data_IF_774921936430
#
_entry.id   IF_774921936430
#
_cell.length_a   1.000
_cell.length_b   1.000
_cell.length_c   1.000
_cell.angle_alpha   90.00
_cell.angle_beta   90.00
_cell.angle_gamma   90.00
#
_symmetry.space_group_name_H-M   'P 1'
#
loop_
_entity.id
_entity.type
_entity.pdbx_description
1 polymer ?
#
# COMPACT_ATOMS: atom_id res chain seq x y z
N UNK A 1 3.69 17.31 12.15
CA UNK A 1 4.59 17.10 11.38
C UNK A 1 4.41 15.12 12.08
N UNK A 2 3.97 14.85 11.07
CA UNK A 2 3.87 13.28 10.96
C UNK A 2 5.02 12.52 10.35
N UNK A 3 5.75 12.26 10.87
CA UNK A 3 6.47 11.48 10.81
C UNK A 3 5.89 9.58 10.43
N UNK A 4 4.61 10.11 10.02
CA UNK A 4 3.96 8.67 9.38
C UNK A 4 4.93 7.72 8.67
N UNK A 5 4.78 6.90 8.54
CA UNK A 5 5.27 5.59 7.68
C UNK A 5 4.50 6.09 6.15
N UNK A 6 5.92 6.29 5.29
CA UNK A 6 5.61 7.46 3.73
C UNK A 6 4.51 6.41 3.18
N UNK A 7 3.59 7.05 2.61
CA UNK A 7 2.80 5.92 1.88
C UNK A 7 3.75 6.05 0.95
N UNK A 8 3.93 5.30 -0.34
CA UNK A 8 3.75 4.79 -1.68
C UNK A 8 3.31 4.78 -2.54
N UNK A 9 2.40 5.94 -2.08
CA UNK A 9 0.70 6.35 -2.70
C UNK A 9 1.34 7.60 -4.20
N UNK A 10 1.42 7.14 -5.54
CA UNK A 10 1.75 8.05 -6.01
C UNK A 10 0.08 9.14 -6.54
N UNK A 11 -0.24 8.70 -5.66
CA UNK A 11 -1.81 9.83 -6.18
C UNK A 11 -2.62 8.99 -7.14
N UNK A 12 -2.39 7.51 -7.83
CA UNK A 12 -2.87 7.09 -8.87
C UNK A 12 -3.55 5.94 -8.10
N UNK A 13 -5.30 5.72 -8.41
CA UNK A 13 -5.92 4.95 -7.51
C UNK A 13 -6.04 3.79 -8.61
N UNK A 14 -5.46 2.93 -9.34
CA UNK A 14 -5.79 2.12 -10.56
C UNK A 14 -5.35 0.53 -10.00
N UNK A 15 -6.78 -0.08 -10.06
CA UNK A 15 -6.84 -1.93 -8.95
C UNK A 15 -6.83 -2.55 -10.25
N UNK A 16 -5.95 -3.46 -10.30
CA UNK A 16 -6.05 -4.80 -10.88
C UNK A 16 -7.37 -5.53 -10.91
N UNK A 17 -7.13 -6.88 -11.45
CA UNK A 17 -8.11 -7.70 -10.93
C UNK A 17 -8.12 -8.69 -9.82
N UNK A 18 -6.98 -7.99 -9.39
CA UNK A 18 -6.85 -8.51 -7.86
C UNK A 18 -7.40 -7.95 -6.67
N UNK A 19 -7.76 -6.54 -7.04
CA UNK A 19 -8.08 -5.62 -5.79
C UNK A 19 -6.72 -5.19 -5.56
N UNK A 20 -5.30 -5.27 -6.26
CA UNK A 20 -4.09 -4.66 -5.99
C UNK A 20 -3.69 -3.16 -6.84
N UNK A 21 -3.43 -2.22 -6.32
CA UNK A 21 -3.46 -0.95 -6.86
C UNK A 21 -2.18 -0.96 -7.60
N UNK A 22 -2.19 -0.81 -9.28
CA UNK A 22 -0.66 -1.07 -10.04
C UNK A 22 -0.06 -0.01 -9.84
N UNK A 23 -0.43 1.04 -9.47
CA UNK A 23 0.44 2.33 -8.78
C UNK A 23 1.13 2.16 -7.15
N UNK A 24 0.91 1.68 -6.50
CA UNK A 24 1.31 1.55 -5.45
C UNK A 24 1.84 -0.01 -5.02
N UNK A 25 1.02 -0.57 -5.69
CA UNK A 25 1.28 -2.06 -5.23
C UNK A 25 0.22 -2.77 -3.84
N UNK A 26 -0.28 -1.79 -3.35
CA UNK A 26 -1.50 -2.34 -2.00
C UNK A 26 -2.51 -2.83 -2.45
N UNK A 27 -3.13 -3.62 -2.03
CA UNK A 27 -4.79 -4.37 -1.81
C UNK A 27 -5.40 -3.05 -1.31
N UNK A 28 -7.06 -3.59 -1.75
CA UNK A 28 -7.80 -2.57 -1.59
C UNK A 28 -8.09 -2.69 0.12
N UNK A 29 -7.79 -3.89 0.54
CA UNK A 29 -8.06 -4.43 2.00
C UNK A 29 -6.79 -3.36 2.81
N UNK A 30 -5.99 -3.74 2.39
CA UNK A 30 -4.74 -2.82 3.11
C UNK A 30 -5.08 -1.45 3.09
N UNK A 31 -5.37 -0.94 2.12
CA UNK A 31 -5.99 0.24 2.13
C UNK A 31 -6.73 0.98 2.88
N UNK A 32 -7.79 0.09 3.03
CA UNK A 32 -9.17 0.36 4.07
C UNK A 32 -8.69 0.42 5.17
N UNK A 33 -7.80 -0.87 5.36
CA UNK A 33 -6.96 -1.25 7.14
C UNK A 33 -6.06 0.16 7.44
N UNK A 34 -5.02 0.47 6.34
CA UNK A 34 -4.21 1.79 6.39
C UNK A 34 -4.21 2.56 7.42
N UNK A 35 -5.22 3.52 7.76
CA UNK A 35 -5.75 4.75 8.96
C UNK A 35 -6.11 3.92 10.45
N UNK A 36 -6.13 2.53 9.87
CA UNK A 36 -6.16 1.86 11.28
C UNK A 36 -5.41 1.01 12.02
N UNK A 37 -4.36 0.47 11.41
CA UNK A 37 -3.27 -0.24 11.63
C UNK A 37 -1.94 0.36 11.73
N UNK A 38 -1.49 -0.17 13.18
CA UNK A 38 -0.10 0.70 13.44
C UNK A 38 0.91 0.69 12.22
N UNK A 39 1.75 1.65 12.88
CA UNK A 39 3.07 1.76 11.67
C UNK A 39 3.81 0.51 11.37
N UNK A 40 4.11 -0.54 12.38
CA UNK A 40 4.85 -1.27 12.15
C UNK A 40 4.26 -2.02 11.13
N UNK A 41 2.77 -1.88 10.94
CA UNK A 41 1.65 -2.85 10.16
C UNK A 41 2.28 -2.20 8.69
N UNK A 42 1.91 -1.00 8.75
CA UNK A 42 1.91 0.06 7.59
C UNK A 42 3.24 0.02 6.91
N UNK A 43 4.30 -0.24 7.50
CA UNK A 43 5.96 -0.63 7.13
C UNK A 43 5.72 -2.17 6.66
N UNK A 44 4.90 -2.95 6.83
CA UNK A 44 4.46 -4.33 6.39
C UNK A 44 4.19 -4.34 4.76
N UNK A 45 2.69 -3.54 5.25
CA UNK A 45 2.06 -3.61 3.89
C UNK A 45 3.07 -2.71 3.00
N UNK A 46 3.53 -1.75 3.33
CA UNK A 46 4.39 -0.93 2.21
C UNK A 46 5.39 -2.05 1.38
N UNK A 47 6.37 -2.57 2.28
CA UNK A 47 7.26 -4.00 1.96
C UNK A 47 6.67 -4.73 1.14
N UNK A 48 5.59 -5.38 1.33
CA UNK A 48 4.49 -6.79 0.62
C UNK A 48 4.25 -5.94 -0.65
N UNK A 49 3.55 -4.38 -0.66
CA UNK A 49 3.33 -3.79 -1.94
C UNK A 49 4.43 -3.74 -2.89
N UNK A 50 5.23 -2.85 -2.29
CA UNK A 50 6.60 -3.06 -3.27
C UNK A 50 7.18 -4.51 -3.81
N UNK A 51 7.05 -5.26 -3.21
CA UNK A 51 7.26 -6.74 -3.66
C UNK A 51 6.37 -7.13 -4.81
N UNK A 52 5.13 -6.85 -4.36
CA UNK A 52 3.78 -7.17 -5.84
C UNK A 52 4.19 -6.22 -7.06
N UNK A 53 4.65 -5.05 -6.67
CA UNK A 53 4.64 -4.43 -7.86
C UNK A 53 6.15 -4.70 -8.78
N UNK A 54 7.23 -5.16 -7.82
CA UNK A 54 8.63 -6.22 -8.15
C UNK A 54 7.86 -7.07 -9.26
N UNK A 55 6.86 -7.51 -9.04
CA UNK A 55 6.55 -9.09 -9.94
C UNK A 55 5.33 -8.82 -10.72
N UNK A 56 5.12 -7.89 -10.73
CA UNK A 56 3.50 -6.88 -12.00
C UNK A 56 4.86 -6.81 -13.05
#
# INVERSE_FOLDING_TARGET
MDREVESPCVAVCTLDANDVCIGCGRTLEEIASYGSVSDSERLAINEKAEKRLAEL
#
